data_IF_218919718618
#
_entry.id   IF_218919718618
#
_cell.length_a   1.000
_cell.length_b   1.000
_cell.length_c   1.000
_cell.angle_alpha   90.00
_cell.angle_beta   90.00
_cell.angle_gamma   90.00
#
_symmetry.space_group_name_H-M   'P 1'
#
loop_
_entity.id
_entity.type
_entity.pdbx_description
1 polymer ?
#
# COMPACT_ATOMS: atom_id res chain seq x y z
N UNK A 1 -16.64 10.50 -5.54
CA UNK A 1 -17.56 10.65 -5.17
C UNK A 1 -18.05 11.30 -3.64
N UNK A 2 -17.69 10.38 -2.52
CA UNK A 2 -18.01 10.62 -1.40
C UNK A 2 -16.84 11.76 -0.42
N UNK A 3 -16.03 12.07 -0.96
CA UNK A 3 -14.64 13.11 -0.27
C UNK A 3 -15.27 14.41 -1.44
N UNK A 4 -15.46 13.76 -2.53
CA UNK A 4 -15.67 15.61 -3.51
C UNK A 4 -17.59 15.91 -2.55
N UNK A 5 -18.28 15.13 -2.42
CA UNK A 5 -19.45 15.56 -1.16
C UNK A 5 -19.06 16.04 0.24
N UNK A 6 -17.97 16.23 0.87
CA UNK A 6 -17.50 16.88 1.74
C UNK A 6 -17.48 15.62 3.01
N UNK A 7 -18.07 14.31 2.36
CA UNK A 7 -18.29 13.15 3.51
C UNK A 7 -16.75 12.50 4.03
N UNK A 8 -16.39 12.54 5.07
CA UNK A 8 -15.54 12.14 5.13
C UNK A 8 -15.81 10.96 6.36
N UNK A 9 -15.48 9.50 5.52
CA UNK A 9 -15.96 8.33 6.08
C UNK A 9 -15.13 7.83 7.23
N UNK A 10 -15.50 7.42 8.48
CA UNK A 10 -15.04 6.61 9.08
C UNK A 10 -13.58 5.46 8.79
N UNK A 11 -13.99 4.89 7.80
CA UNK A 11 -13.47 3.74 6.92
C UNK A 11 -13.87 4.17 5.35
N UNK A 12 -12.52 3.69 4.07
CA UNK A 12 -13.22 2.95 3.36
C UNK A 12 -12.02 2.23 2.42
N UNK A 13 -13.02 0.92 2.52
CA UNK A 13 -11.71 0.24 2.11
C UNK A 13 -12.44 -0.89 1.09
N UNK A 14 -11.21 -0.56 -0.05
CA UNK A 14 -11.47 -2.04 -1.74
C UNK A 14 -10.94 -2.49 -1.61
N UNK A 15 -11.51 -4.08 -1.46
CA UNK A 15 -11.08 -5.09 -2.85
C UNK A 15 -11.52 -5.21 -3.69
N UNK A 16 -10.56 -6.03 -4.55
CA UNK A 16 -10.91 -6.57 -6.08
C UNK A 16 -11.46 -7.83 -6.18
N UNK A 17 -11.68 -7.97 -7.38
CA UNK A 17 -12.36 -9.64 -7.67
C UNK A 17 -11.35 -10.90 -6.98
N UNK A 18 -9.98 -10.56 -7.10
CA UNK A 18 -9.37 -11.92 -6.89
C UNK A 18 -9.40 -12.05 -5.26
N UNK A 19 -9.09 -10.93 -4.44
CA UNK A 19 -8.94 -10.37 -3.19
C UNK A 19 -10.92 -10.62 -2.60
N UNK A 20 -11.84 -10.71 -3.21
CA UNK A 20 -13.02 -11.27 -2.95
C UNK A 20 -12.88 -12.42 -2.93
N UNK A 21 -13.02 -13.14 -4.10
CA UNK A 21 -12.89 -14.62 -4.30
C UNK A 21 -11.85 -15.33 -3.18
N UNK A 22 -10.84 -15.06 -3.06
CA UNK A 22 -10.30 -15.44 -1.84
C UNK A 22 -10.69 -15.06 -0.32
N UNK A 23 -11.18 -14.16 0.16
CA UNK A 23 -12.13 -13.82 1.82
C UNK A 23 -12.97 -14.57 1.11
N UNK A 24 -14.04 -15.11 0.59
CA UNK A 24 -15.11 -16.09 0.55
C UNK A 24 -14.74 -17.29 0.83
N UNK A 25 -14.09 -17.69 -0.48
CA UNK A 25 -13.11 -19.11 -0.03
C UNK A 25 -13.10 -19.20 1.59
N UNK A 26 -12.65 -18.31 1.84
CA UNK A 26 -11.65 -18.26 3.22
C UNK A 26 -12.72 -18.53 4.80
N UNK A 27 -13.41 -17.46 4.63
CA UNK A 27 -14.34 -17.05 5.62
C UNK A 27 -15.99 -16.24 5.20
N UNK A 28 -15.95 -17.04 4.13
CA UNK A 28 -17.38 -17.04 3.58
C UNK A 28 -18.02 -15.38 4.06
N UNK A 29 -17.79 -13.98 3.73
CA UNK A 29 -18.39 -13.10 4.30
C UNK A 29 -19.81 -13.03 3.87
N UNK A 30 -19.95 -13.64 2.87
CA UNK A 30 -21.57 -13.04 1.75
C UNK A 30 -20.89 -11.67 1.09
N UNK A 31 -19.92 -11.66 0.70
CA UNK A 31 -19.52 -10.65 -0.24
C UNK A 31 -20.21 -10.75 -1.93
N UNK A 32 -20.90 -10.00 -2.90
CA UNK A 32 -21.02 -10.44 -4.16
C UNK A 32 -19.90 -10.64 -5.13
N UNK A 33 -20.19 -11.56 -6.01
CA UNK A 33 -19.22 -12.11 -7.56
C UNK A 33 -18.79 -10.80 -7.72
N UNK A 34 -18.20 -9.57 -7.78
CA UNK A 34 -17.90 -8.25 -8.29
C UNK A 34 -16.40 -8.18 -8.99
N UNK A 35 -16.37 -7.06 -9.44
CA UNK A 35 -14.85 -7.01 -9.73
C UNK A 35 -14.25 -5.83 -8.85
N UNK A 36 -15.14 -5.54 -7.89
CA UNK A 36 -14.91 -4.46 -6.58
C UNK A 36 -15.81 -4.91 -5.73
N UNK A 37 -15.41 -4.23 -4.46
CA UNK A 37 -16.31 -4.21 -3.42
C UNK A 37 -15.52 -2.70 -2.78
N UNK A 38 -16.22 -1.55 -2.49
CA UNK A 38 -16.35 -0.82 -1.48
C UNK A 38 -16.80 -0.74 -0.39
N UNK A 39 -16.23 -1.16 0.80
CA UNK A 39 -17.00 -0.83 1.89
C UNK A 39 -16.90 0.36 2.62
N UNK A 40 -17.51 1.03 3.00
CA UNK A 40 -17.47 2.17 3.53
C UNK A 40 -18.24 2.44 4.40
N UNK A 41 -17.82 2.82 6.09
CA UNK A 41 -18.11 3.06 7.42
C UNK A 41 -18.57 5.07 7.61
N UNK A 42 -19.58 4.87 8.54
CA UNK A 42 -20.01 6.12 8.81
C UNK A 42 -19.82 6.52 10.39
N UNK A 43 -19.87 7.42 10.52
CA UNK A 43 -20.31 7.63 12.48
C UNK A 43 -20.05 8.86 12.83
N UNK A 44 -20.64 9.26 14.09
CA UNK A 44 -20.74 10.45 14.32
C UNK A 44 -22.27 10.20 15.32
N UNK A 45 -23.05 11.97 15.63
CA UNK A 45 -24.10 10.83 16.02
C UNK A 45 -25.36 10.72 14.86
N UNK A 46 -26.40 9.84 16.01
CA UNK A 46 -27.21 8.95 15.52
C UNK A 46 -27.90 10.20 14.04
N UNK A 47 -28.48 11.06 14.77
CA UNK A 47 -29.03 11.98 13.18
C UNK A 47 -28.17 12.42 12.07
N UNK A 48 -26.85 12.65 12.05
CA UNK A 48 -25.81 13.04 11.50
C UNK A 48 -25.50 11.67 10.70
N UNK A 49 -25.57 10.21 11.14
CA UNK A 49 -24.93 9.27 10.55
C UNK A 49 -26.17 8.85 9.58
N UNK A 50 -27.11 9.00 9.43
CA UNK A 50 -27.90 8.52 9.15
C UNK A 50 -28.12 9.46 7.84
N UNK A 51 -28.03 10.35 8.13
CA UNK A 51 -28.30 11.51 6.56
C UNK A 51 -26.71 11.68 5.99
N UNK A 52 -25.80 11.09 6.69
CA UNK A 52 -24.66 10.87 5.92
C UNK A 52 -24.50 9.17 4.90
N UNK A 53 -25.07 8.44 5.58
CA UNK A 53 -25.84 7.02 5.35
C UNK A 53 -26.27 7.28 3.88
N UNK A 54 -27.49 8.11 3.67
CA UNK A 54 -28.36 8.13 2.68
C UNK A 54 -27.67 8.91 1.64
N UNK A 55 -26.77 9.78 1.41
CA UNK A 55 -26.19 10.48 1.19
C UNK A 55 -24.91 9.62 0.17
N UNK A 56 -24.15 9.02 1.19
CA UNK A 56 -23.27 7.82 0.24
C UNK A 56 -23.79 6.75 -0.48
N UNK A 57 -25.17 6.37 0.14
CA UNK A 57 -25.95 4.98 -1.00
C UNK A 57 -26.37 6.22 -2.45
N UNK A 58 -26.93 7.23 -2.21
CA UNK A 58 -27.26 7.71 -3.24
C UNK A 58 -25.85 7.62 -4.38
N UNK A 59 -24.72 8.24 -3.88
CA UNK A 59 -23.37 8.53 -4.48
C UNK A 59 -23.08 7.57 -5.15
N UNK A 60 -22.74 6.19 -4.54
CA UNK A 60 -22.49 5.02 -5.14
C UNK A 60 -23.15 4.56 -5.91
N UNK A 61 -24.93 4.93 -5.61
CA UNK A 61 -25.64 4.44 -7.08
C UNK A 61 -25.53 5.14 -8.26
N UNK A 62 -25.18 6.24 -8.02
CA UNK A 62 -25.08 7.46 -9.17
C UNK A 62 -24.04 7.08 -9.73
N UNK A 63 -22.62 6.61 -9.19
CA UNK A 63 -21.12 6.31 -9.52
C UNK A 63 -21.53 4.98 -10.31
N UNK A 64 -22.92 4.35 -10.33
CA UNK A 64 -22.81 2.87 -11.31
C UNK A 64 -22.49 1.81 -10.05
N UNK A 65 -22.89 1.79 -9.07
CA UNK A 65 -22.58 0.50 -8.39
C UNK A 65 -23.45 -0.51 -9.19
N UNK A 66 -23.46 -1.75 -9.02
CA UNK A 66 -24.50 -2.85 -9.29
C UNK A 66 -25.19 -2.89 -7.93
N UNK A 67 -24.72 -2.76 -6.73
CA UNK A 67 -25.11 -3.15 -5.68
C UNK A 67 -24.97 -2.30 -4.53
N UNK A 68 -26.02 -2.09 -3.37
CA UNK A 68 -25.06 -1.60 -2.41
C UNK A 68 -26.29 -2.11 -1.18
N UNK A 69 -25.59 -2.39 -0.40
CA UNK A 69 -26.20 -3.04 0.70
C UNK A 69 -25.31 -2.21 1.90
N UNK A 70 -26.31 -2.49 2.84
CA UNK A 70 -26.37 -1.60 3.66
C UNK A 70 -26.42 -2.89 5.55
N UNK A 71 -25.18 -3.24 6.18
CA UNK A 71 -25.75 -4.06 7.03
C UNK A 71 -26.67 -3.78 8.15
N UNK A 72 -27.59 -4.13 8.38
CA UNK A 72 -28.76 -4.29 8.71
C UNK A 72 -29.40 -4.75 10.54
N UNK A 73 -27.66 -4.91 10.88
CA UNK A 73 -27.33 -5.16 12.15
C UNK A 73 -25.73 -5.21 12.95
N UNK A 74 -25.66 -5.64 13.96
CA UNK A 74 -23.76 -5.30 14.31
C UNK A 74 -23.45 -6.75 13.80
N UNK A 75 -24.05 -7.82 13.80
CA UNK A 75 -23.24 -9.25 13.22
C UNK A 75 -22.77 -9.06 11.38
N UNK A 76 -24.11 -8.50 10.63
CA UNK A 76 -23.53 -8.52 9.64
C UNK A 76 -22.57 -7.36 9.05
N UNK A 77 -22.73 -6.36 9.87
CA UNK A 77 -21.16 -5.19 10.18
C UNK A 77 -19.94 -6.18 10.06
N UNK A 78 -20.05 -7.07 11.62
CA UNK A 78 -18.60 -7.33 11.58
C UNK A 78 -18.64 -8.57 10.97
N UNK A 79 -19.43 -9.31 9.93
CA UNK A 79 -18.97 -10.11 8.72
C UNK A 79 -18.15 -9.77 7.56
N UNK A 80 -18.99 -8.07 7.17
CA UNK A 80 -18.48 -7.73 6.28
C UNK A 80 -16.48 -7.27 6.77
N UNK A 81 -16.62 -6.82 7.60
CA UNK A 81 -15.34 -6.49 8.48
C UNK A 81 -14.30 -7.54 8.85
N UNK A 82 -14.68 -8.82 8.95
CA UNK A 82 -14.21 -10.01 8.96
C UNK A 82 -13.75 -10.15 7.52
N UNK A 83 -14.24 -10.25 6.59
CA UNK A 83 -13.88 -10.50 5.16
C UNK A 83 -13.42 -9.87 4.34
N UNK A 84 -12.77 -8.62 5.27
CA UNK A 84 -12.06 -7.40 4.49
C UNK A 84 -10.66 -7.73 5.27
N UNK A 85 -10.65 -7.75 6.46
CA UNK A 85 -9.43 -8.67 7.68
C UNK A 85 -8.57 -9.80 7.22
N UNK A 86 -9.35 -10.93 6.64
CA UNK A 86 -9.46 -12.18 6.47
C UNK A 86 -8.41 -11.56 4.53
N UNK A 87 -8.53 -11.06 4.13
CA UNK A 87 -8.40 -11.05 2.54
C UNK A 87 -6.72 -10.80 2.33
N UNK A 88 -5.70 -10.35 3.25
CA UNK A 88 -4.46 -10.37 3.49
C UNK A 88 -4.08 -12.45 3.26
N UNK A 89 -4.61 -12.99 4.11
CA UNK A 89 -3.95 -14.19 4.48
C UNK A 89 -5.19 -14.81 3.96
N UNK A 90 -6.11 -15.07 3.35
CA UNK A 90 -6.33 -15.31 2.25
C UNK A 90 -6.20 -15.67 0.60
N UNK A 91 -5.37 -14.70 0.03
CA UNK A 91 -4.15 -14.91 -0.11
C UNK A 91 -3.63 -16.21 -0.38
N UNK A 92 -3.19 -16.25 0.95
CA UNK A 92 -2.14 -17.70 1.21
C UNK A 92 -2.67 -18.61 0.24
N UNK A 93 -4.00 -18.75 -0.41
CA UNK A 93 -4.76 -19.82 -1.10
C UNK A 93 -4.92 -19.82 -2.61
N UNK A 94 -4.42 -18.69 -2.61
CA UNK A 94 -4.27 -18.46 -4.28
C UNK A 94 -2.70 -18.63 -4.61
N UNK A 95 -2.10 -18.50 -3.98
CA UNK A 95 -0.27 -18.72 -4.06
C UNK A 95 0.48 -18.99 -2.44
N UNK A 96 1.91 -19.79 -2.88
CA UNK A 96 2.31 -20.03 -1.62
C UNK A 96 3.11 -18.42 -0.67
N UNK A 97 3.71 -18.16 -1.85
CA UNK A 97 4.01 -16.38 -1.26
C UNK A 97 3.52 -15.61 -2.07
N UNK A 98 3.28 -14.19 -1.11
CA UNK A 98 2.89 -13.24 -1.47
C UNK A 98 3.64 -12.00 -1.12
N UNK A 99 4.26 -11.06 -2.18
CA UNK A 99 4.85 -9.93 -1.56
C UNK A 99 4.05 -8.56 -1.66
N UNK A 100 3.87 -7.66 -0.79
CA UNK A 100 3.10 -6.72 -0.33
C UNK A 100 3.71 -5.23 -0.20
N UNK A 101 3.13 -4.12 -1.31
CA UNK A 101 3.36 -2.97 -1.58
C UNK A 101 2.87 -1.82 -0.41
N UNK A 102 3.26 -1.08 -0.29
CA UNK A 102 2.39 0.21 0.42
C UNK A 102 2.94 1.83 0.01
N UNK A 103 2.43 1.43 -0.84
CA UNK A 103 2.56 3.35 -2.06
C UNK A 103 0.84 3.67 -1.70
N UNK A 104 1.47 5.11 -1.04
CA UNK A 104 0.11 6.17 -1.48
C UNK A 104 0.36 6.93 -2.95
N UNK A 105 -1.05 7.15 -2.97
CA UNK A 105 -1.19 8.10 -4.43
C UNK A 105 -2.28 9.04 -4.40
N UNK A 106 -2.33 10.27 -4.56
CA UNK A 106 -3.63 11.12 -4.58
C UNK A 106 -4.84 10.21 -4.82
N UNK A 107 -6.05 10.43 -3.98
CA UNK A 107 -7.56 9.35 -4.15
C UNK A 107 -8.18 10.06 -5.72
N UNK A 108 -7.73 10.76 -6.14
CA UNK A 108 -8.38 10.90 -7.76
C UNK A 108 -7.03 10.04 -8.82
N UNK A 109 -6.23 9.94 -8.20
CA UNK A 109 -5.39 8.84 -9.37
C UNK A 109 -5.70 7.41 -8.95
N UNK A 110 -6.64 7.08 -8.38
CA UNK A 110 -6.29 5.56 -8.29
C UNK A 110 -7.24 5.11 -9.34
N UNK A 111 -8.19 5.32 -10.16
CA UNK A 111 -8.47 4.27 -11.22
C UNK A 111 -7.15 4.20 -12.48
N UNK A 112 -6.52 5.46 -12.56
CA UNK A 112 -5.35 4.95 -13.16
C UNK A 112 -3.98 4.12 -12.73
N UNK A 113 -4.04 4.55 -11.90
CA UNK A 113 -2.91 3.32 -11.34
C UNK A 113 -3.23 1.94 -10.76
N UNK A 114 -4.57 1.57 -10.90
CA UNK A 114 -4.95 0.46 -11.00
C UNK A 114 -4.88 -0.25 -12.33
N UNK A 115 -5.46 0.99 -12.74
CA UNK A 115 -5.09 0.33 -14.55
C UNK A 115 -4.04 0.16 -14.68
N UNK A 116 -2.61 0.75 -14.70
CA UNK A 116 -1.09 0.50 -14.40
C UNK A 116 -1.13 -1.26 -13.75
N UNK A 117 -1.37 -1.12 -12.61
CA UNK A 117 -1.32 -2.23 -11.64
C UNK A 117 -1.64 -4.10 -12.37
N UNK A 118 -2.90 -3.30 -13.27
CA UNK A 118 -3.53 -4.56 -13.79
C UNK A 118 -2.86 -4.94 -15.40
N UNK A 119 -2.44 -3.88 -16.00
CA UNK A 119 -1.25 -4.05 -16.74
C UNK A 119 0.02 -4.36 -16.81
N UNK A 120 0.66 -4.45 -15.42
CA UNK A 120 1.69 -4.81 -14.76
C UNK A 120 1.01 -6.55 -14.85
N UNK A 121 0.09 -7.03 -14.06
CA UNK A 121 -0.23 -8.28 -13.99
C UNK A 121 -0.36 -8.67 -14.92
N UNK A 122 -0.63 -8.37 -16.50
CA UNK A 122 -0.80 -8.80 -17.64
C UNK A 122 0.57 -9.32 -18.05
N UNK A 123 1.34 -8.28 -17.91
CA UNK A 123 2.87 -8.06 -18.66
C UNK A 123 3.60 -9.35 -18.03
N UNK A 124 3.58 -9.41 -16.83
CA UNK A 124 4.51 -10.23 -15.96
C UNK A 124 3.80 -11.58 -15.75
N UNK A 125 2.95 -11.80 -15.67
CA UNK A 125 1.73 -12.79 -15.54
C UNK A 125 2.25 -13.68 -14.43
N UNK A 126 2.11 -12.47 -13.04
CA UNK A 126 1.97 -12.90 -11.50
C UNK A 126 0.97 -12.08 -11.39
N UNK A 127 0.07 -13.12 -10.34
CA UNK A 127 -1.66 -12.41 -9.98
C UNK A 127 -1.29 -11.25 -9.23
N UNK A 128 -2.12 -10.25 -9.05
CA UNK A 128 -1.90 -8.84 -8.37
C UNK A 128 -3.64 -9.10 -7.54
N UNK A 129 -3.63 -9.45 -6.41
CA UNK A 129 -4.99 -9.08 -5.51
C UNK A 129 -4.66 -7.32 -4.73
N UNK A 130 -5.93 -6.60 -4.67
CA UNK A 130 -5.74 -5.05 -4.87
C UNK A 130 -6.46 -4.88 -3.22
N UNK A 131 -6.37 -4.93 -2.38
CA UNK A 131 -6.79 -5.12 -1.27
C UNK A 131 -6.40 -3.47 -0.04
N UNK A 132 -7.03 -2.68 -0.26
CA UNK A 132 -6.27 -1.22 0.06
C UNK A 132 -7.16 0.24 0.84
N UNK A 133 -6.95 0.61 1.90
CA UNK A 133 -7.26 1.81 2.05
C UNK A 133 -7.97 3.35 1.18
N UNK A 134 -9.15 3.07 0.67
CA UNK A 134 -9.27 3.79 -0.68
C UNK A 134 -9.71 5.29 -0.05
N UNK A 135 -9.84 5.42 1.64
CA UNK A 135 -9.99 6.53 1.65
C UNK A 135 -9.14 7.82 1.80
N UNK A 136 -7.97 7.03 2.20
CA UNK A 136 -6.47 7.60 2.40
C UNK A 136 -5.48 7.67 0.95
N UNK A 137 -5.87 6.81 0.14
CA UNK A 137 -5.04 6.63 -1.10
C UNK A 137 -4.23 5.24 -0.51
N UNK A 138 -3.74 4.64 0.10
CA UNK A 138 -3.15 3.85 0.74
C UNK A 138 -3.41 2.26 -0.10
N UNK A 139 -2.35 2.39 -1.07
CA UNK A 139 -2.80 0.90 -2.16
C UNK A 139 -1.55 -0.54 -1.20
N UNK A 140 -2.22 -1.72 -0.81
CA UNK A 140 -1.50 -2.93 -0.43
C UNK A 140 -1.78 -4.01 -2.02
N UNK A 141 -1.20 -3.55 -2.50
CA UNK A 141 -1.08 -4.57 -3.90
C UNK A 141 -0.48 -6.09 -3.20
N UNK A 142 -0.92 -7.07 -3.37
CA UNK A 142 -0.38 -8.70 -3.07
C UNK A 142 -0.35 -9.19 -4.32
N UNK A 143 1.18 -9.50 -4.59
CA UNK A 143 2.03 -9.66 -5.89
C UNK A 143 1.94 -11.27 -5.45
N UNK A 144 1.33 -11.82 -5.85
CA UNK A 144 1.25 -13.20 -5.67
C UNK A 144 2.61 -14.18 -6.76
N UNK A 145 3.54 -14.91 -5.76
CA UNK A 145 4.58 -15.60 -6.89
C UNK A 145 4.67 -16.83 -5.68
N UNK A 146 5.76 -18.22 -6.26
CA UNK A 146 6.21 -19.14 -5.73
C UNK A 146 7.65 -18.83 -5.38
N UNK A 147 8.33 -18.78 -4.54
CA UNK A 147 9.57 -18.50 -4.28
C UNK A 147 10.34 -19.56 -4.89
N UNK A 148 9.91 -20.92 -4.30
CA UNK A 148 10.36 -22.32 -5.19
C UNK A 148 10.91 -22.46 -6.59
N UNK A 149 9.86 -21.38 -6.75
CA UNK A 149 10.37 -21.05 -8.49
C UNK A 149 11.25 -20.43 -8.95
N UNK A 150 12.26 -20.62 -9.61
CA UNK A 150 13.90 -19.56 -10.07
C UNK A 150 13.29 -18.41 -10.89
N UNK A 151 13.83 -17.01 -10.05
CA UNK A 151 13.03 -16.29 -10.82
C UNK A 151 11.95 -15.21 -10.34
N UNK A 152 11.04 -16.18 -9.77
CA UNK A 152 9.83 -15.33 -9.49
C UNK A 152 9.79 -14.40 -8.53
N UNK A 153 10.70 -14.62 -7.28
CA UNK A 153 10.90 -13.42 -6.34
C UNK A 153 10.86 -12.25 -7.04
N UNK A 154 12.37 -12.60 -7.98
CA UNK A 154 13.12 -11.52 -8.18
C UNK A 154 12.34 -10.19 -9.21
N UNK A 155 10.97 -11.25 -9.80
CA UNK A 155 9.86 -11.10 -10.74
C UNK A 155 9.20 -9.95 -10.24
N UNK A 156 8.77 -10.83 -8.82
CA UNK A 156 7.52 -9.94 -7.87
C UNK A 156 8.28 -9.08 -7.17
N UNK A 157 9.60 -8.97 -6.90
CA UNK A 157 10.09 -7.39 -6.25
C UNK A 157 10.39 -6.48 -7.43
N UNK A 158 10.55 -6.49 -8.39
CA UNK A 158 10.92 -5.72 -9.79
C UNK A 158 9.08 -5.39 -10.02
N UNK A 159 8.67 -6.40 -9.92
CA UNK A 159 7.07 -6.05 -10.05
C UNK A 159 6.82 -4.55 -8.92
N UNK A 160 6.63 -4.89 -7.83
CA UNK A 160 6.84 -3.92 -6.56
C UNK A 160 7.36 -2.63 -7.14
N UNK A 161 8.68 -2.98 -7.00
CA UNK A 161 9.26 -1.40 -7.73
C UNK A 161 8.91 -0.94 -8.71
N UNK A 162 7.82 -1.16 -9.82
CA UNK A 162 7.21 -0.36 -10.70
C UNK A 162 5.84 0.43 -10.02
N UNK A 163 5.18 -0.79 -9.15
CA UNK A 163 3.99 0.00 -8.64
C UNK A 163 4.57 1.17 -7.68
N UNK A 164 5.46 1.07 -7.12
CA UNK A 164 6.26 2.18 -6.19
C UNK A 164 6.33 3.34 -7.05
N UNK A 165 7.27 2.91 -8.05
CA UNK A 165 7.56 4.31 -9.22
C UNK A 165 5.94 4.74 -9.92
N UNK A 166 5.12 4.02 -9.95
CA UNK A 166 3.55 4.60 -10.25
C UNK A 166 2.76 5.27 -9.66
N UNK A 167 3.36 5.24 -8.18
CA UNK A 167 2.98 5.58 -6.82
C UNK A 167 3.63 7.24 -6.82
N UNK A 168 4.90 7.57 -7.13
CA UNK A 168 5.43 8.89 -6.92
C UNK A 168 5.19 9.44 -8.53
N UNK A 169 5.20 8.80 -10.00
CA UNK A 169 4.65 9.72 -10.93
C UNK A 169 3.46 9.85 -11.09
N UNK A 170 2.45 9.65 -9.78
CA UNK A 170 0.73 10.18 -9.51
C UNK A 170 1.07 10.85 -8.51
N UNK A 171 2.38 11.61 -8.12
CA UNK A 171 2.01 12.72 -6.70
C UNK A 171 2.42 12.14 -5.88
N UNK A 172 2.33 10.90 -5.43
CA UNK A 172 2.50 9.92 -4.17
C UNK A 172 3.38 9.40 -2.97
N UNK A 173 3.46 8.76 -3.13
CA UNK A 173 4.69 8.49 -1.67
C UNK A 173 5.18 6.57 -1.97
N UNK A 174 6.06 6.15 -1.69
CA UNK A 174 6.63 5.05 -1.61
C UNK A 174 6.22 3.70 -0.06
N UNK A 175 5.48 5.09 0.68
CA UNK A 175 4.85 3.73 2.01
C UNK A 175 3.95 5.03 2.81
N UNK A 176 2.83 4.68 2.74
CA UNK A 176 2.10 5.19 3.79
C UNK A 176 2.10 4.57 4.92
N UNK A 177 2.32 3.09 5.95
CA UNK A 177 2.00 3.18 6.85
C UNK A 177 3.13 2.26 7.34
N UNK A 178 3.97 1.29 6.53
CA UNK A 178 4.83 0.18 6.50
C UNK A 178 6.03 0.33 6.92
N UNK A 179 6.46 2.12 6.46
CA UNK A 179 7.82 2.30 6.62
C UNK A 179 8.76 2.13 5.28
N UNK A 180 9.96 2.23 5.40
CA UNK A 180 10.86 2.13 4.51
C UNK A 180 11.32 0.71 4.97
N UNK A 181 12.18 0.92 5.50
CA UNK A 181 12.50 -0.43 6.04
C UNK A 181 14.01 -0.75 5.13
N UNK A 182 14.38 -2.11 5.45
CA UNK A 182 15.30 -2.49 4.37
C UNK A 182 15.01 -2.81 2.59
N UNK A 183 13.50 -2.84 2.52
CA UNK A 183 13.13 -3.75 1.27
C UNK A 183 13.05 -2.06 0.40
N UNK A 184 12.56 -0.96 0.79
CA UNK A 184 12.28 0.17 -0.12
C UNK A 184 13.51 1.46 0.05
N UNK A 185 14.36 0.83 0.49
CA UNK A 185 15.74 1.85 0.79
C UNK A 185 15.77 2.09 -0.96
N UNK A 186 16.12 1.59 -1.54
CA UNK A 186 16.59 1.94 -3.40
C UNK A 186 15.46 2.89 -3.99
N UNK A 187 14.40 3.03 -3.26
CA UNK A 187 13.37 4.18 -4.01
C UNK A 187 13.35 5.01 -3.01
N UNK A 188 14.08 5.46 -2.02
CA UNK A 188 14.35 6.88 -1.29
C UNK A 188 14.61 7.32 -2.60
N UNK A 189 15.79 7.50 -2.91
CA UNK A 189 16.40 8.48 -3.80
C UNK A 189 15.59 8.44 -5.01
N UNK A 190 14.76 7.86 -5.59
CA UNK A 190 13.66 7.85 -6.27
C UNK A 190 12.55 9.44 -5.82
N UNK A 191 12.04 9.65 -4.83
CA UNK A 191 11.50 10.00 -3.87
C UNK A 191 11.91 11.62 -3.16
N UNK A 192 13.25 11.04 -2.56
CA UNK A 192 13.63 12.77 -2.29
C UNK A 192 15.09 13.20 -2.74
N UNK A 193 15.68 14.28 -2.97
CA UNK A 193 16.72 14.81 -3.20
C UNK A 193 17.76 14.21 -2.70
N UNK A 194 19.25 14.37 -2.82
CA UNK A 194 20.09 14.46 -2.36
C UNK A 194 20.29 14.88 -0.95
N UNK A 195 20.11 16.11 -1.33
CA UNK A 195 19.74 17.41 0.08
C UNK A 195 19.23 17.05 1.01
N UNK A 196 17.66 16.66 1.00
CA UNK A 196 16.73 15.87 1.89
C UNK A 196 17.54 14.53 2.32
N UNK A 197 18.01 13.94 1.89
CA UNK A 197 18.68 12.21 2.45
C UNK A 197 19.69 12.88 3.27
N UNK A 198 20.55 13.86 2.89
CA UNK A 198 21.58 14.10 3.73
C UNK A 198 20.78 14.57 5.01
N UNK A 199 19.66 15.52 5.12
CA UNK A 199 19.33 16.60 6.33
C UNK A 199 18.57 15.10 7.05
N UNK A 200 18.12 14.30 6.45
CA UNK A 200 17.07 13.26 6.86
C UNK A 200 18.20 12.39 8.10
N UNK A 201 19.70 12.31 7.05
CA UNK A 201 20.72 11.44 8.20
C UNK A 201 22.05 11.54 9.04
N UNK A 202 21.71 13.50 8.52
CA UNK A 202 22.19 14.38 9.54
C UNK A 202 21.34 13.80 11.34
N UNK A 203 19.84 14.39 10.95
CA UNK A 203 19.16 13.82 12.43
C UNK A 203 18.88 12.62 12.47
N UNK A 204 19.53 11.31 11.61
CA UNK A 204 19.60 10.36 12.12
C UNK A 204 20.65 10.11 13.61
N UNK A 205 22.06 10.74 13.05
CA UNK A 205 22.82 10.88 13.33
C UNK A 205 23.55 11.58 14.60
N UNK A 206 22.43 12.55 14.71
CA UNK A 206 22.21 13.16 16.03
C UNK A 206 21.90 12.00 17.13
N UNK A 207 20.83 11.27 17.13
CA UNK A 207 20.52 10.42 17.50
C UNK A 207 20.87 8.78 18.37
N UNK A 208 21.80 8.67 16.92
CA UNK A 208 22.38 7.37 16.89
C UNK A 208 23.69 7.51 16.06
N UNK A 209 24.23 8.47 17.44
CA UNK A 209 25.76 8.77 16.39
C UNK A 209 26.89 7.32 16.42
N UNK A 210 26.36 6.50 17.03
CA UNK A 210 27.23 4.95 17.08
C UNK A 210 26.62 4.18 15.71
N UNK A 211 25.67 4.14 15.45
CA UNK A 211 25.29 3.39 13.74
C UNK A 211 24.68 2.43 14.40
N UNK A 212 23.77 1.78 15.88
CA UNK A 212 23.50 0.86 16.60
C UNK A 212 22.44 0.42 16.14
N UNK A 213 21.41 1.46 15.90
CA UNK A 213 20.13 1.67 15.98
C UNK A 213 19.82 1.17 14.42
N UNK A 214 19.10 0.12 14.14
CA UNK A 214 18.48 -0.32 12.81
C UNK A 214 19.24 -0.12 11.73
N UNK A 215 20.54 -0.89 11.58
CA UNK A 215 21.73 -0.28 11.05
C UNK A 215 21.41 -1.00 9.50
N UNK A 216 21.59 -0.26 8.33
CA UNK A 216 21.24 -0.03 6.88
C UNK A 216 19.78 -0.27 6.66
N UNK A 217 18.93 0.64 7.73
CA UNK A 217 17.79 0.58 7.30
C UNK A 217 17.67 2.34 6.86
N UNK A 218 16.17 2.23 6.08
CA UNK A 218 15.85 3.79 5.34
C UNK A 218 16.50 4.41 4.44
N UNK A 219 17.94 4.49 4.78
CA UNK A 219 18.88 5.13 4.12
C UNK A 219 19.62 4.22 2.43
N UNK A 220 20.28 4.55 1.91
CA UNK A 220 20.96 4.18 0.86
C UNK A 220 22.81 3.62 1.48
N UNK A 221 23.18 2.62 1.27
CA UNK A 221 24.34 2.50 1.85
C UNK A 221 25.25 1.90 0.77
N UNK A 222 26.27 2.06 0.03
CA UNK A 222 26.67 3.73 0.38
C UNK A 222 25.64 4.34 -0.06
N UNK A 223 25.49 6.10 -0.42
CA UNK A 223 24.81 7.37 0.00
C UNK A 223 23.90 6.67 -1.90
N UNK A 224 24.56 6.78 -3.32
CA UNK A 224 24.08 6.16 -4.21
C UNK A 224 22.63 5.48 -4.51
N UNK A 225 21.71 5.71 -4.90
CA UNK A 225 20.95 4.75 -5.73
C UNK A 225 21.14 3.20 -6.63
N UNK A 226 21.09 2.56 -5.25
CA UNK A 226 21.52 1.49 -5.71
C UNK A 226 22.65 0.69 -5.10
N UNK A 227 22.96 -0.17 -4.02
CA UNK A 227 24.38 -0.96 -3.57
C UNK A 227 25.09 -0.90 -4.59
N UNK A 228 25.85 -0.18 -4.79
CA UNK A 228 27.13 -0.70 -5.85
C UNK A 228 28.22 -1.38 -5.25
N UNK A 229 28.24 -3.11 -5.43
CA UNK A 229 29.07 -3.77 -4.47
C UNK A 229 30.83 -2.62 -4.60
N UNK A 230 31.30 -2.49 -4.07
CA UNK A 230 32.66 -1.60 -3.90
C UNK A 230 32.89 -1.53 -2.30
N UNK A 231 34.16 -0.82 -2.68
CA UNK A 231 35.40 -0.55 -1.51
C UNK A 231 34.39 0.75 -0.52
N UNK A 232 34.26 0.77 0.76
CA UNK A 232 33.60 1.86 1.46
C UNK A 232 34.01 3.00 1.17
N UNK A 233 32.79 3.96 0.77
CA UNK A 233 33.15 5.39 0.41
C UNK A 233 32.77 6.24 2.13
N UNK A 234 33.60 6.77 2.59
CA UNK A 234 33.93 7.76 4.03
C UNK A 234 32.43 8.69 3.31
N UNK A 235 31.70 8.99 4.50
CA UNK A 235 30.76 10.10 4.07
C UNK A 235 31.13 10.85 4.47
N UNK A 236 31.04 12.53 3.53
CA UNK A 236 31.48 13.42 4.41
C UNK A 236 31.43 14.07 5.40
N UNK A 237 31.05 13.85 6.52
CA UNK A 237 30.85 14.20 8.09
C UNK A 237 32.03 13.44 8.18
N UNK A 238 32.36 12.08 7.70
CA UNK A 238 33.38 11.16 8.23
C UNK A 238 34.80 11.78 8.05
N UNK A 239 34.70 12.48 6.69
CA UNK A 239 35.73 13.16 5.45
C UNK A 239 36.28 14.64 6.37
N UNK A 240 34.85 15.27 6.95
CA UNK A 240 35.00 16.57 7.54
C UNK A 240 35.38 16.43 9.30
N UNK A 241 35.63 15.18 9.69
CA UNK A 241 36.20 14.85 10.77
C UNK A 241 34.95 15.07 11.71
N UNK A 242 33.65 15.41 11.82
CA UNK A 242 32.72 15.35 12.43
C UNK A 242 32.08 14.42 12.97
N UNK A 243 32.63 12.99 12.17
CA UNK A 243 32.16 11.72 12.82
C UNK A 243 33.14 10.85 12.64
N UNK A 244 33.49 9.91 13.63
CA UNK A 244 34.31 9.05 13.38
C UNK A 244 33.95 7.22 13.12
N UNK A 245 34.49 6.88 12.51
CA UNK A 245 34.30 5.59 12.41
C UNK A 245 34.66 4.25 13.02
N UNK A 246 33.03 3.51 13.71
CA UNK A 246 33.81 2.30 14.61
C UNK A 246 33.51 1.13 13.87
#
# INVERSE_FOLDING_TARGET
GIIAAGIVPAAAEMMDRLTIEAAEAAVNPGFPPAEAVLIVEVDGPEVEVDETFQCVEAICRDSGSSEVRVAGDAEERSRFWTGRKAAFAAMGRVSPDYYVQDGVIPRTRLPEVLQRIRSLEQSSGLRIGNVFHAGDGNLHPLICYDASVEGQSALAAEVGGEILRYCLEAGGSITGEHGVGADKVAHMAKMFSEVDLETMQFLRFAFDPTGICNPRKIFPTPRLCGEVPGPYRAHPVEQEGLAERF
#
